data_IF_922041636842
#
_entry.id   IF_922041636842
#
_cell.length_a   1.000
_cell.length_b   1.000
_cell.length_c   1.000
_cell.angle_alpha   90.00
_cell.angle_beta   90.00
_cell.angle_gamma   90.00
#
_symmetry.space_group_name_H-M   'P 1'
#
loop_
_entity.id
_entity.type
_entity.pdbx_description
1 polymer ?
#
# COMPACT_ATOMS: atom_id res chain seq x y z
N UNK A 1 -11.10 -0.95 -30.90
CA UNK A 1 -10.33 -1.97 -29.58
C UNK A 1 -9.05 -0.98 -29.30
N UNK A 2 -8.72 -0.68 -28.00
CA UNK A 2 -7.19 0.03 -27.22
C UNK A 2 -6.15 -1.06 -27.47
N UNK A 3 -5.73 -1.12 -28.51
CA UNK A 3 -4.06 -2.01 -28.83
C UNK A 3 -3.30 -1.80 -27.03
N UNK A 4 -3.57 -2.72 -26.58
CA UNK A 4 -2.67 -2.27 -25.01
C UNK A 4 -1.57 -3.25 -25.47
N UNK A 5 -0.42 -2.45 -25.99
CA UNK A 5 1.35 -2.41 -26.15
C UNK A 5 1.36 -3.73 -24.87
N UNK A 6 2.08 -4.80 -25.02
CA UNK A 6 2.63 -5.93 -24.09
C UNK A 6 2.92 -5.35 -22.61
N UNK A 7 4.05 -4.23 -23.06
CA UNK A 7 4.27 -3.95 -21.92
C UNK A 7 3.50 -2.96 -20.93
N UNK A 8 2.27 -2.74 -21.55
CA UNK A 8 1.27 -2.03 -20.72
C UNK A 8 0.64 -2.77 -20.15
N UNK A 9 0.09 -3.96 -20.75
CA UNK A 9 -0.33 -4.92 -20.05
C UNK A 9 0.37 -5.98 -18.74
N UNK A 10 1.60 -5.98 -18.94
CA UNK A 10 2.49 -6.69 -18.48
C UNK A 10 2.42 -5.55 -16.92
N UNK A 11 2.65 -4.10 -17.37
CA UNK A 11 2.25 -3.02 -16.14
C UNK A 11 0.83 -3.19 -15.55
N UNK A 12 0.05 -3.52 -16.27
CA UNK A 12 -1.22 -3.34 -15.06
C UNK A 12 -1.60 -4.46 -14.61
N UNK A 13 -0.58 -5.49 -15.23
CA UNK A 13 -0.58 -7.29 -14.43
C UNK A 13 0.47 -7.22 -13.14
N UNK A 14 1.44 -5.97 -13.16
CA UNK A 14 2.21 -6.06 -11.94
C UNK A 14 1.52 -4.69 -10.94
N UNK A 15 0.57 -3.70 -11.37
CA UNK A 15 -0.37 -3.22 -10.53
C UNK A 15 -1.01 -3.61 -9.70
N UNK A 16 -2.16 -4.69 -10.34
CA UNK A 16 -3.18 -5.37 -9.83
C UNK A 16 -2.63 -6.62 -8.82
N UNK A 17 -1.22 -7.25 -9.44
CA UNK A 17 -0.68 -7.65 -8.00
C UNK A 17 -0.33 -7.27 -6.68
N UNK A 18 0.33 -6.29 -7.56
CA UNK A 18 0.51 -5.02 -5.86
C UNK A 18 -0.46 -4.63 -5.34
N UNK A 19 -1.36 -4.64 -5.95
CA UNK A 19 -2.50 -3.63 -4.71
C UNK A 19 -3.29 -5.26 -4.00
N UNK A 20 -3.19 -6.12 -4.59
CA UNK A 20 -3.78 -7.46 -4.06
C UNK A 20 -2.40 -7.95 -3.16
N UNK A 21 -1.58 -7.71 -3.28
CA UNK A 21 -0.03 -7.85 -1.81
C UNK A 21 -0.35 -6.79 -1.19
N UNK A 22 -0.82 -5.66 -1.29
CA UNK A 22 -1.38 -4.11 -0.34
C UNK A 22 -2.04 -4.44 0.38
N UNK A 23 -3.33 -5.03 -0.36
CA UNK A 23 -4.65 -5.36 0.39
C UNK A 23 -4.05 -6.71 1.76
N UNK A 24 -3.91 -7.73 1.08
CA UNK A 24 -3.43 -8.96 1.88
C UNK A 24 -2.31 -8.63 2.60
N UNK A 25 -1.65 -7.79 2.92
CA UNK A 25 -0.52 -7.59 4.07
C UNK A 25 -1.25 -6.62 5.23
N UNK A 26 -2.11 -5.58 4.50
CA UNK A 26 -3.36 -4.65 5.25
C UNK A 26 -4.03 -5.79 6.57
N UNK A 27 -4.46 -7.35 5.61
CA UNK A 27 -5.31 -8.61 6.43
C UNK A 27 -4.25 -8.93 7.37
N UNK A 28 -2.91 -9.41 6.90
CA UNK A 28 -2.35 -10.08 7.82
C UNK A 28 -2.05 -9.21 8.89
N UNK A 29 -1.74 -8.23 8.77
CA UNK A 29 -1.69 -7.04 10.33
C UNK A 29 -2.64 -6.92 11.22
N UNK A 30 -3.68 -7.20 10.25
CA UNK A 30 -5.05 -7.58 11.39
C UNK A 30 -5.15 -8.71 12.06
N UNK A 31 -4.60 -9.42 11.59
CA UNK A 31 -4.67 -11.37 12.12
C UNK A 31 -3.19 -11.28 13.13
N UNK A 32 -2.18 -10.56 12.87
CA UNK A 32 -0.87 -10.01 14.04
C UNK A 32 -1.03 -9.09 14.98
N UNK A 33 -1.70 -8.49 14.63
CA UNK A 33 -2.54 -7.30 15.72
C UNK A 33 -2.60 -8.04 17.41
N UNK A 34 -3.26 -8.94 17.37
CA UNK A 34 -3.70 -9.80 18.63
C UNK A 34 -2.42 -10.52 19.59
N UNK A 35 -1.43 -10.94 18.02
CA UNK A 35 -0.03 -11.30 18.57
C UNK A 35 0.93 -10.06 18.93
N UNK A 36 0.88 -9.62 18.70
CA UNK A 36 1.99 -8.41 18.66
C UNK A 36 1.40 -7.87 20.03
N UNK A 37 0.07 -7.57 20.53
CA UNK A 37 -0.61 -7.60 21.56
C UNK A 37 0.08 -8.15 22.99
N UNK A 38 -0.19 -8.97 22.46
CA UNK A 38 0.17 -10.56 23.38
C UNK A 38 1.90 -10.55 23.70
N UNK A 39 2.86 -10.34 22.63
CA UNK A 39 4.31 -10.32 22.64
C UNK A 39 4.98 -8.97 23.45
N UNK A 40 4.01 -7.97 23.05
CA UNK A 40 5.00 -6.60 23.64
C UNK A 40 4.21 -6.22 25.13
N UNK A 41 2.76 -6.99 25.77
CA UNK A 41 2.45 -6.70 26.72
C UNK A 41 1.92 -5.39 26.12
N UNK A 42 1.36 -5.11 25.40
CA UNK A 42 0.85 -4.16 24.83
C UNK A 42 -0.39 -3.60 25.50
N UNK A 43 -0.94 -2.66 26.26
CA UNK A 43 -2.76 -2.23 26.75
C UNK A 43 -3.24 -1.46 25.73
N UNK A 44 -4.40 -1.61 25.91
CA UNK A 44 -5.03 -0.73 25.02
C UNK A 44 -4.73 0.28 24.79
N UNK A 45 -4.11 1.44 25.56
CA UNK A 45 -3.17 2.76 25.07
C UNK A 45 -2.05 2.40 23.97
N UNK A 46 -1.14 1.70 23.94
CA UNK A 46 -0.66 1.21 22.97
C UNK A 46 -1.16 0.63 21.48
N UNK A 47 -2.44 0.33 21.99
CA UNK A 47 -2.53 -0.29 20.27
C UNK A 47 -3.23 0.62 19.54
N UNK A 48 -3.70 1.88 20.31
CA UNK A 48 -4.29 3.05 19.84
C UNK A 48 -3.19 3.76 19.15
N UNK A 49 -2.41 4.08 20.24
CA UNK A 49 -0.64 4.85 19.63
C UNK A 49 -0.59 4.32 18.30
N UNK A 50 -0.29 2.69 18.79
CA UNK A 50 -0.10 2.34 17.52
C UNK A 50 -0.84 2.78 15.83
N UNK A 51 -2.28 2.21 16.30
CA UNK A 51 -3.18 2.11 15.02
C UNK A 51 -2.95 3.95 14.79
N UNK A 52 -2.85 5.35 15.71
CA UNK A 52 -2.78 6.52 15.48
C UNK A 52 -1.33 6.75 14.46
N UNK A 53 -0.09 6.00 14.79
CA UNK A 53 1.36 6.07 14.12
C UNK A 53 0.59 5.56 12.16
N UNK A 54 -0.04 4.20 11.93
CA UNK A 54 -0.65 4.37 11.02
C UNK A 54 -1.12 4.98 10.47
N UNK A 55 -2.21 5.87 10.61
CA UNK A 55 -3.16 6.77 10.22
C UNK A 55 -2.49 7.67 9.95
N UNK A 56 -1.13 8.34 11.14
CA UNK A 56 -0.59 9.22 10.17
C UNK A 56 0.47 8.96 8.95
N UNK A 57 0.58 7.47 8.89
CA UNK A 57 1.98 7.09 7.49
C UNK A 57 0.43 7.20 6.51
N UNK A 58 -0.25 6.88 6.43
CA UNK A 58 -1.38 6.93 5.46
C UNK A 58 -1.70 8.44 4.99
N UNK A 59 -1.51 9.23 5.78
CA UNK A 59 -1.80 10.77 5.58
C UNK A 59 -0.86 10.95 4.83
N UNK A 60 0.84 10.83 5.32
CA UNK A 60 1.74 10.75 4.93
C UNK A 60 2.30 10.46 3.75
N UNK A 61 1.42 9.33 3.14
CA UNK A 61 1.60 9.02 1.97
C UNK A 61 1.28 9.67 0.99
N UNK A 62 -0.01 11.00 1.02
CA UNK A 62 -0.26 12.07 -0.34
C UNK A 62 0.61 12.81 -0.38
N UNK A 63 1.59 13.65 0.34
CA UNK A 63 2.77 14.31 -0.48
C UNK A 63 3.68 13.71 -1.45
N UNK A 64 4.21 12.28 -0.46
CA UNK A 64 5.19 11.57 -1.22
C UNK A 64 4.46 11.05 -2.55
N UNK A 65 2.43 10.65 -2.82
CA UNK A 65 2.29 10.77 -4.02
C UNK A 65 2.19 11.27 -5.05
N UNK A 66 2.12 12.70 -4.43
CA UNK A 66 1.88 13.67 -5.58
C UNK A 66 3.40 14.31 -5.96
N UNK A 67 4.46 13.72 -4.91
CA UNK A 67 5.25 13.88 -5.51
C UNK A 67 5.92 12.90 -6.81
N UNK A 68 5.47 11.84 -6.31
CA UNK A 68 6.20 10.49 -6.93
C UNK A 68 5.11 10.31 -8.31
N UNK A 69 4.40 11.22 -8.04
CA UNK A 69 3.46 11.15 -9.77
C UNK A 69 4.07 11.84 -10.44
N UNK A 70 5.17 12.57 -10.42
CA UNK A 70 6.11 13.69 -11.71
C UNK A 70 6.89 12.28 -11.76
N UNK A 71 7.58 11.46 -11.00
CA UNK A 71 8.37 10.18 -11.84
C UNK A 71 7.76 9.38 -12.32
N UNK A 72 6.60 9.40 -12.91
CA UNK A 72 5.69 8.41 -13.87
C UNK A 72 5.38 7.14 -13.80
N UNK A 73 4.21 6.93 -13.73
CA UNK A 73 3.27 5.43 -13.17
C UNK A 73 4.11 4.37 -13.07
N UNK A 74 4.58 3.95 -14.18
CA UNK A 74 5.74 2.43 -13.81
C UNK A 74 6.66 2.27 -13.27
N UNK A 75 7.37 3.41 -12.36
CA UNK A 75 8.27 3.92 -11.55
C UNK A 75 8.13 3.89 -10.21
N UNK A 76 6.56 4.54 -9.95
CA UNK A 76 5.67 4.78 -8.76
C UNK A 76 5.75 3.36 -8.32
N UNK A 77 4.99 2.26 -8.86
CA UNK A 77 4.40 1.01 -8.74
C UNK A 77 5.84 0.00 -8.49
N UNK A 78 6.74 0.23 -9.08
CA UNK A 78 8.58 -0.51 -8.89
C UNK A 78 8.89 -0.12 -7.32
N UNK A 79 8.50 1.42 -7.44
CA UNK A 79 9.39 1.96 -6.08
C UNK A 79 8.55 1.33 -4.99
N UNK A 80 7.24 1.76 -4.82
CA UNK A 80 6.53 1.67 -4.17
C UNK A 80 6.60 -0.25 -3.74
N UNK A 81 6.52 -0.83 -4.10
CA UNK A 81 6.26 -2.08 -4.11
C UNK A 81 7.48 -2.71 -3.81
N UNK A 82 8.95 -2.01 -4.11
CA UNK A 82 9.80 -2.28 -3.22
C UNK A 82 10.23 -1.59 -2.27
N UNK A 83 9.81 -0.69 -1.73
CA UNK A 83 9.94 -0.13 -1.00
C UNK A 83 9.37 -0.63 0.48
N UNK A 84 7.91 -1.28 -0.23
CA UNK A 84 6.83 -1.96 1.06
C UNK A 84 7.47 -3.16 1.29
N UNK A 85 7.98 -4.00 0.43
CA UNK A 85 8.78 -5.58 0.54
C UNK A 85 10.43 -5.26 1.01
N UNK A 86 10.53 -4.05 1.35
CA UNK A 86 12.07 -4.26 1.93
C UNK A 86 11.62 -3.82 3.58
N UNK A 87 10.45 -2.87 3.67
CA UNK A 87 10.52 -2.58 5.24
C UNK A 87 9.22 -3.59 5.79
N UNK A 88 8.57 -4.49 4.76
CA UNK A 88 7.73 -5.48 5.55
C UNK A 88 8.96 -6.53 6.11
N UNK A 89 9.88 -6.70 4.78
CA UNK A 89 11.28 -8.15 5.57
C UNK A 89 11.34 -7.26 6.71
N UNK A 90 11.97 -5.88 6.99
CA UNK A 90 12.88 -5.17 8.08
C UNK A 90 11.93 -5.28 9.59
N UNK A 91 10.41 -4.80 9.16
CA UNK A 91 9.67 -5.12 10.16
C UNK A 91 9.75 -6.62 10.40
N UNK A 92 9.65 -8.24 10.02
CA UNK A 92 9.81 -9.17 10.50
C UNK A 92 11.17 -8.84 11.96
N UNK A 93 11.95 -8.53 11.77
CA UNK A 93 12.91 -7.85 12.98
C UNK A 93 13.04 -7.14 13.70
N UNK A 94 11.73 -6.43 13.94
CA UNK A 94 11.31 -5.38 14.82
C UNK A 94 11.78 -5.75 15.64
N UNK A 95 12.65 -5.48 16.92
CA UNK A 95 12.70 -5.99 18.52
C UNK A 95 11.61 -5.22 19.35
N UNK A 96 11.13 -4.06 18.99
CA UNK A 96 10.48 -3.15 19.65
C UNK A 96 9.34 -2.91 18.94
N UNK A 97 8.24 -2.08 19.87
CA UNK A 97 6.54 -2.53 19.39
C UNK A 97 6.93 -0.18 19.00
N UNK A 98 7.80 0.11 19.09
CA UNK A 98 8.19 1.37 18.42
C UNK A 98 8.89 1.55 17.63
N UNK A 99 9.48 0.69 17.18
CA UNK A 99 10.32 0.08 15.78
C UNK A 99 9.11 -0.47 15.09
N UNK A 100 8.55 -1.28 15.23
CA UNK A 100 7.68 -1.83 14.38
C UNK A 100 6.35 -0.84 14.14
N UNK A 101 6.20 -0.07 14.77
CA UNK A 101 5.58 1.17 14.36
C UNK A 101 5.90 1.85 13.49
N UNK A 102 7.36 2.13 13.66
CA UNK A 102 7.88 2.83 12.65
C UNK A 102 7.74 2.64 11.23
N UNK A 103 8.92 1.57 11.35
CA UNK A 103 8.46 0.71 10.16
C UNK A 103 7.19 0.77 9.60
N UNK A 104 5.81 0.21 10.10
CA UNK A 104 4.66 -0.12 9.59
C UNK A 104 4.18 1.23 9.26
N UNK A 105 4.68 2.80 9.30
CA UNK A 105 4.50 3.74 9.27
C UNK A 105 4.58 3.90 7.69
N UNK A 106 5.70 3.57 7.21
CA UNK A 106 6.47 3.72 6.17
C UNK A 106 5.95 2.22 5.31
N UNK A 107 5.66 1.34 5.47
CA UNK A 107 4.62 0.14 5.43
C UNK A 107 3.65 1.06 4.43
N UNK A 108 2.88 1.84 5.57
CA UNK A 108 1.55 1.85 5.00
C UNK A 108 1.73 3.06 4.08
N UNK A 109 2.63 4.33 4.13
CA UNK A 109 2.91 4.86 3.68
C UNK A 109 3.01 4.41 1.85
N UNK A 110 3.69 3.60 1.37
CA UNK A 110 3.96 2.87 0.03
C UNK A 110 2.35 2.11 0.02
N UNK A 111 1.79 1.37 0.82
CA UNK A 111 1.25 1.00 0.31
C UNK A 111 -0.75 1.44 0.38
N UNK A 112 -0.76 2.76 0.63
CA UNK A 112 -1.54 3.71 -0.09
C UNK A 112 -1.37 4.49 -1.37
N UNK A 113 0.15 4.67 -1.48
CA UNK A 113 0.67 5.12 -3.10
C UNK A 113 0.30 4.08 -4.00
N UNK A 114 0.59 2.75 -3.36
CA UNK A 114 0.67 1.77 -4.76
C UNK A 114 -0.73 1.69 -5.33
N UNK A 115 -1.89 1.63 -4.26
CA UNK A 115 -3.25 1.45 -4.10
C UNK A 115 -3.88 2.51 -5.04
N UNK A 116 -3.56 3.47 -4.06
CA UNK A 116 -3.89 5.21 -5.09
C UNK A 116 -3.39 5.00 -6.48
N UNK A 117 -2.05 5.42 -7.12
CA UNK A 117 -1.44 4.81 -8.21
C UNK A 117 -2.14 3.92 -8.98
N UNK A 118 -2.21 2.44 -8.80
CA UNK A 118 -2.59 1.55 -9.42
C UNK A 118 -4.16 1.59 -9.63
N UNK A 119 -5.13 2.31 -8.67
CA UNK A 119 -6.33 2.54 -9.38
C UNK A 119 -6.73 3.41 -10.13
N UNK A 120 -5.75 4.58 -9.91
CA UNK A 120 -5.66 5.51 -11.09
C UNK A 120 -5.22 5.05 -12.20
N UNK A 121 -4.31 4.48 -12.13
CA UNK A 121 -3.99 3.60 -13.62
C UNK A 121 -4.96 2.48 -14.69
N UNK A 122 -5.85 1.81 -13.37
CA UNK A 122 -6.87 0.61 -13.77
C UNK A 122 -7.92 1.76 -14.28
N UNK A 123 -8.31 2.73 -13.68
CA UNK A 123 -9.51 3.79 -14.07
C UNK A 123 -9.35 4.46 -15.61
N UNK A 124 -7.73 5.11 -15.69
CA UNK A 124 -7.72 5.63 -16.76
C UNK A 124 -7.57 4.73 -18.64
N UNK A 125 -7.03 3.23 -18.11
CA UNK A 125 -7.14 1.86 -18.61
C UNK A 125 -8.68 1.30 -18.94
N UNK A 126 -9.59 1.70 -18.14
CA UNK A 126 -11.07 1.24 -18.00
C UNK A 126 -11.61 2.23 -19.43
N UNK A 127 -12.23 1.76 -20.01
CA UNK A 127 -12.49 2.21 -21.23
C UNK A 127 -14.05 3.02 -20.71
N UNK A 128 -14.09 4.28 -21.36
CA UNK A 128 -14.98 5.09 -20.72
C UNK A 128 -16.60 5.01 -21.75
N UNK A 129 -16.66 3.50 -21.92
CA UNK A 129 -18.09 3.11 -22.77
C UNK A 129 -18.44 2.33 -21.84
N UNK A 130 -18.96 2.38 -20.51
CA UNK A 130 -19.55 2.34 -19.36
C UNK A 130 -21.24 2.90 -19.84
N UNK A 131 -21.84 2.68 -21.09
CA UNK A 131 -23.34 2.82 -21.28
C UNK A 131 -24.18 2.42 -20.25
N UNK A 132 -24.18 2.97 -18.90
CA UNK A 132 -25.00 2.38 -18.07
C UNK A 132 -26.44 3.14 -18.95
N UNK A 133 -27.08 1.93 -18.87
CA UNK A 133 -28.34 1.77 -19.76
C UNK A 133 -29.38 1.42 -18.31
N UNK A 134 -30.15 2.40 -17.41
CA UNK A 134 -30.75 1.46 -16.43
C UNK A 134 -31.81 0.85 -17.08
N UNK A 135 -32.60 -0.24 -16.57
CA UNK A 135 -33.65 -1.18 -17.04
C UNK A 135 -35.06 -0.13 -17.31
#
# INVERSE_FOLDING_TARGET
MVELDRRQRVTLVWAGLAVVLAGFEGSILVVALPAVAREFHAGTSALSDFGSVLAVGAVGALPLANLADRFGRRRLIAGGVAGFSLVSFASAYAPSLADLAFLRLFAVCFEVLVVGVATALIVEEAPASGSWRPP
#
